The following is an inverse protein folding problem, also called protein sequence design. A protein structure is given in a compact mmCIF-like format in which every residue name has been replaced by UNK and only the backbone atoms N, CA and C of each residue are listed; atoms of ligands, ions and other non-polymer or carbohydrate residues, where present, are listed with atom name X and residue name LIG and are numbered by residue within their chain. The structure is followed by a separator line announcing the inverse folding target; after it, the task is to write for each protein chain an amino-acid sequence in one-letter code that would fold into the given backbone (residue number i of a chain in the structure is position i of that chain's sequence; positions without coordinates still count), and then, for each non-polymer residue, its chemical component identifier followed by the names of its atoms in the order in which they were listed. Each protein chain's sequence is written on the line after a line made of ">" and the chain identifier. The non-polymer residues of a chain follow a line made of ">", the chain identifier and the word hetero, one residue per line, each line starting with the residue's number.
data_IF_464324563162
#
_entry.id   IF_464324563162
#
_cell.length_a   1.000
_cell.length_b   1.000
_cell.length_c   1.000
_cell.angle_alpha   90.00
_cell.angle_beta   90.00
_cell.angle_gamma   90.00
#
_symmetry.space_group_name_H-M   'P 1'
#
loop_
_entity.id
_entity.type
_entity.pdbx_description
1 polymer ?
#
# COMPACT_ATOMS: atom_id res chain seq x y z
N UNK A 1 43.95 -27.09 41.74
CA UNK A 1 44.22 -25.54 41.50
C UNK A 1 43.14 -25.02 39.91
N UNK A 2 42.56 -24.23 40.05
CA UNK A 2 41.02 -24.28 39.28
C UNK A 2 41.60 -24.49 37.81
N UNK A 3 40.85 -25.07 37.35
CA UNK A 3 39.52 -25.25 35.72
C UNK A 3 38.45 -24.21 35.64
N UNK A 4 38.19 -23.89 34.73
CA UNK A 4 37.12 -23.53 34.08
C UNK A 4 37.69 -22.81 32.74
N UNK A 5 37.84 -22.85 31.22
CA UNK A 5 37.31 -22.33 30.44
C UNK A 5 35.89 -22.05 30.19
N UNK A 6 35.86 -20.28 29.89
CA UNK A 6 34.43 -19.69 29.73
C UNK A 6 34.05 -20.24 28.53
N UNK A 7 32.81 -20.81 27.96
CA UNK A 7 31.99 -21.20 26.75
C UNK A 7 30.90 -19.43 26.60
N UNK A 8 31.79 -18.93 25.77
CA UNK A 8 31.41 -17.75 25.75
C UNK A 8 29.95 -18.20 24.17
N UNK A 9 29.17 -18.15 24.98
CA UNK A 9 27.39 -18.13 24.84
C UNK A 9 27.40 -17.19 23.83
N UNK A 10 27.73 -17.25 22.64
CA UNK A 10 27.54 -15.87 21.05
C UNK A 10 25.61 -16.53 21.00
N UNK A 11 24.80 -15.68 21.95
CA UNK A 11 23.94 -15.62 21.49
C UNK A 11 23.49 -14.80 20.41
N UNK A 12 23.81 -14.65 19.29
CA UNK A 12 23.28 -14.35 18.00
C UNK A 12 21.74 -14.76 17.78
N UNK A 13 20.85 -14.37 18.24
CA UNK A 13 20.01 -14.00 17.85
C UNK A 13 19.56 -12.96 16.74
N UNK A 14 19.52 -13.59 15.33
CA UNK A 14 20.08 -12.91 14.01
C UNK A 14 18.49 -12.58 14.43
N UNK A 15 17.92 -11.50 15.08
CA UNK A 15 16.30 -11.10 15.12
C UNK A 15 15.88 -11.02 13.21
N UNK A 16 14.90 -12.30 13.44
CA UNK A 16 14.67 -12.53 11.75
C UNK A 16 13.68 -11.25 11.42
N UNK A 17 14.25 -11.01 10.23
CA UNK A 17 13.43 -9.72 9.77
C UNK A 17 11.86 -9.91 9.23
N UNK A 18 11.62 -9.00 9.90
CA UNK A 18 9.81 -9.57 9.99
C UNK A 18 9.23 -9.30 8.47
N UNK A 19 8.56 -10.58 8.24
CA UNK A 19 8.11 -10.97 6.76
C UNK A 19 6.86 -10.16 6.29
N UNK A 20 6.33 -9.90 6.65
CA UNK A 20 5.41 -9.05 6.21
C UNK A 20 5.66 -7.03 5.97
N UNK A 21 6.54 -7.06 6.23
CA UNK A 21 7.07 -5.51 5.66
C UNK A 21 7.72 -5.68 4.42
N UNK A 22 8.39 -5.97 3.46
CA UNK A 22 8.06 -5.73 2.14
C UNK A 22 6.91 -6.28 1.42
N UNK A 23 6.39 -7.30 2.19
CA UNK A 23 5.17 -7.79 1.59
C UNK A 23 3.98 -5.88 1.67
N UNK A 24 4.00 -5.59 2.29
CA UNK A 24 3.15 -3.99 2.95
C UNK A 24 3.69 -3.35 2.32
N UNK A 25 4.98 -2.80 2.02
CA UNK A 25 5.41 -2.06 1.24
C UNK A 25 4.99 -2.62 0.00
N UNK A 26 5.50 -3.32 -0.27
CA UNK A 26 5.00 -3.31 -2.13
C UNK A 26 3.48 -3.31 -1.97
N UNK A 27 2.53 -3.52 -1.25
CA UNK A 27 1.17 -3.28 -1.33
C UNK A 27 1.13 -2.17 -1.52
N UNK A 28 1.58 -1.19 -0.86
CA UNK A 28 1.39 0.32 -0.42
C UNK A 28 2.01 1.17 -1.46
N UNK A 29 2.63 0.49 -2.39
CA UNK A 29 4.01 1.16 -3.58
C UNK A 29 3.00 1.23 -4.01
N UNK A 30 2.07 0.03 -4.75
CA UNK A 30 1.33 -0.35 -6.00
C UNK A 30 0.63 0.24 -5.56
N UNK A 31 -0.51 0.75 -4.17
CA UNK A 31 -1.93 1.56 -4.11
C UNK A 31 -1.55 3.08 -4.82
N UNK A 32 -0.12 3.35 -4.44
CA UNK A 32 -0.10 4.58 -4.72
C UNK A 32 -0.10 5.17 -6.08
N UNK A 33 0.76 4.10 -6.71
CA UNK A 33 0.55 4.14 -8.08
C UNK A 33 -0.24 4.04 -8.88
N UNK A 34 -1.37 3.33 -8.36
CA UNK A 34 -2.44 3.18 -8.86
C UNK A 34 -3.53 4.36 -8.62
N UNK A 35 -3.27 5.21 -7.24
CA UNK A 35 -4.15 6.54 -7.19
C UNK A 35 -3.29 7.77 -8.24
N UNK A 36 -1.83 7.55 -8.20
CA UNK A 36 -1.28 8.61 -9.43
C UNK A 36 -1.66 8.02 -10.92
N UNK A 37 -2.20 6.93 -11.39
CA UNK A 37 -2.63 6.81 -12.37
C UNK A 37 -3.50 7.36 -12.49
N UNK A 38 -4.82 6.95 -11.31
CA UNK A 38 -5.92 7.70 -11.74
C UNK A 38 -6.25 9.12 -12.01
N UNK A 39 -5.55 9.96 -10.95
CA UNK A 39 -5.34 10.94 -11.10
C UNK A 39 -4.87 11.86 -12.46
N UNK A 40 -3.98 10.98 -13.15
CA UNK A 40 -3.53 10.98 -14.57
C UNK A 40 -4.47 10.99 -15.73
N UNK A 41 -5.57 9.76 -15.44
CA UNK A 41 -6.62 9.49 -15.96
C UNK A 41 -7.55 10.39 -16.12
N UNK A 42 -7.96 11.17 -15.10
CA UNK A 42 -9.14 11.84 -14.93
C UNK A 42 -8.59 13.51 -15.27
N UNK A 43 -7.32 13.76 -15.11
CA UNK A 43 -6.96 15.07 -16.02
C UNK A 43 -6.60 14.44 -17.51
N UNK A 44 -6.46 13.77 -18.57
CA UNK A 44 -6.70 13.33 -19.48
C UNK A 44 -8.03 13.48 -19.92
N UNK A 45 -8.88 13.07 -19.09
CA UNK A 45 -10.42 12.80 -19.43
C UNK A 45 -10.88 14.64 -19.64
N UNK A 46 -10.38 15.18 -18.30
CA UNK A 46 -10.99 16.66 -18.11
C UNK A 46 -9.97 17.72 -19.72
N UNK A 47 -9.25 17.36 -19.69
CA UNK A 47 -8.76 18.03 -21.28
C UNK A 47 -9.25 17.49 -22.41
N UNK A 48 -9.35 15.83 -22.55
CA UNK A 48 -9.99 16.04 -24.16
C UNK A 48 -11.62 15.76 -24.01
N UNK A 49 -12.03 16.34 -22.87
CA UNK A 49 -13.32 16.68 -23.20
C UNK A 49 -13.43 17.83 -22.81
N UNK A 50 -12.65 19.04 -22.71
CA UNK A 50 -12.27 20.63 -23.34
C UNK A 50 -12.36 20.37 -24.57
N UNK A 51 -10.86 19.78 -25.63
CA UNK A 51 -10.55 19.76 -26.61
C UNK A 51 -11.30 19.38 -27.56
N UNK A 52 -11.26 18.21 -27.57
CA UNK A 52 -12.27 17.17 -28.56
C UNK A 52 -14.04 17.23 -28.21
N UNK A 53 -14.04 17.42 -27.52
CA UNK A 53 -15.62 17.24 -27.32
C UNK A 53 -15.80 15.76 -26.94
N UNK A 54 -14.34 14.97 -26.47
CA UNK A 54 -14.57 13.73 -25.88
C UNK A 54 -15.92 12.63 -25.90
N UNK A 55 -16.78 13.24 -24.73
CA UNK A 55 -17.48 12.45 -24.65
C UNK A 55 -18.78 12.48 -25.63
N UNK A 56 -19.05 13.53 -26.61
CA UNK A 56 -19.59 13.00 -28.07
C UNK A 56 -19.06 11.94 -29.26
N UNK A 57 -17.71 12.22 -29.20
CA UNK A 57 -17.18 11.88 -30.17
C UNK A 57 -17.30 9.78 -30.49
N UNK A 58 -17.85 9.33 -31.10
CA UNK A 58 -18.05 7.94 -31.34
C UNK A 58 -16.41 7.21 -30.78
N UNK A 59 -16.38 6.01 -31.17
CA UNK A 59 -15.33 4.89 -30.53
C UNK A 59 -14.36 5.32 -31.68
N UNK A 60 -14.46 5.58 -33.05
CA UNK A 60 -13.74 5.59 -34.27
C UNK A 60 -13.03 6.94 -33.72
N UNK A 61 -13.80 7.86 -33.59
CA UNK A 61 -12.91 9.13 -33.65
C UNK A 61 -12.66 9.00 -32.25
N UNK A 62 -12.93 8.67 -31.41
CA UNK A 62 -11.99 8.46 -30.07
C UNK A 62 -10.29 7.84 -30.46
N UNK A 63 -10.43 7.34 -31.10
CA UNK A 63 -8.98 6.15 -31.12
C UNK A 63 -8.02 7.29 -32.71
N UNK A 64 -8.95 8.29 -32.81
CA UNK A 64 -8.40 9.86 -33.14
C UNK A 64 -7.50 10.57 -32.86
N UNK A 65 -7.77 10.99 -31.28
CA UNK A 65 -7.28 11.89 -30.18
C UNK A 65 -6.21 11.03 -29.95
N UNK A 66 -5.17 11.96 -30.04
CA UNK A 66 -4.15 11.58 -29.87
C UNK A 66 -3.32 11.07 -28.07
N UNK A 67 -4.48 11.87 -26.78
CA UNK A 67 -4.41 11.19 -25.39
C UNK A 67 -5.40 10.32 -25.41
N UNK A 68 -5.87 9.09 -26.31
CA UNK A 68 -6.59 8.02 -26.12
C UNK A 68 -5.16 6.92 -25.93
N UNK A 69 -4.50 6.28 -26.58
CA UNK A 69 -4.04 5.76 -26.55
C UNK A 69 -3.06 5.92 -24.86
N UNK A 70 -3.11 6.80 -24.07
CA UNK A 70 -2.33 6.83 -22.72
C UNK A 70 -3.72 6.56 -22.40
N UNK A 71 -4.66 7.08 -22.58
CA UNK A 71 -6.08 6.65 -21.64
C UNK A 71 -6.40 5.49 -21.09
N UNK A 72 -6.31 4.41 -22.61
CA UNK A 72 -5.80 2.99 -22.79
C UNK A 72 -4.96 1.77 -21.93
N UNK A 73 -4.13 2.88 -21.80
CA UNK A 73 -2.76 2.28 -21.11
C UNK A 73 -2.71 2.49 -19.66
N UNK A 74 -3.33 3.13 -19.20
CA UNK A 74 -3.65 3.79 -17.65
C UNK A 74 -4.53 2.46 -17.49
N UNK A 75 -5.67 2.63 -18.46
CA UNK A 75 -6.72 1.82 -17.80
C UNK A 75 -6.28 0.34 -17.62
N UNK A 76 -5.66 0.19 -18.78
CA UNK A 76 -5.06 -1.65 -18.31
C UNK A 76 -3.97 -1.54 -17.29
N UNK A 77 -3.60 -0.77 -17.19
CA UNK A 77 -2.45 -0.40 -15.70
C UNK A 77 -3.42 -0.38 -14.64
N UNK A 78 -4.16 -0.15 -14.51
CA UNK A 78 -4.81 0.15 -12.96
C UNK A 78 -5.67 -1.44 -12.26
N UNK A 79 -5.82 -1.45 -13.77
CA UNK A 79 -6.46 -3.30 -13.38
C UNK A 79 -5.45 -4.17 -13.17
N UNK A 80 -4.33 -4.28 -14.05
CA UNK A 80 -2.84 -4.81 -13.33
C UNK A 80 -2.92 -4.50 -11.81
N UNK A 81 -2.37 -3.44 -11.64
CA UNK A 81 -2.08 -2.82 -10.23
C UNK A 81 -3.09 -3.54 -9.27
N UNK A 82 -4.48 -3.47 -9.62
CA UNK A 82 -5.58 -3.92 -8.63
C UNK A 82 -5.71 -5.42 -8.27
N UNK A 83 -5.52 -5.89 -9.63
CA UNK A 83 -5.34 -7.38 -9.57
C UNK A 83 -4.35 -8.09 -8.94
N UNK A 84 -3.00 -7.26 -9.17
CA UNK A 84 -1.71 -7.64 -8.24
C UNK A 84 -1.92 -7.64 -6.72
N UNK A 85 -2.25 -6.71 -6.58
CA UNK A 85 -2.75 -5.74 -4.92
C UNK A 85 -3.99 -6.90 -4.12
N UNK A 86 -4.97 -7.19 -4.83
CA UNK A 86 -6.04 -8.03 -4.44
C UNK A 86 -5.38 -9.58 -4.20
N UNK A 87 -4.08 -10.54 -5.02
CA UNK A 87 -3.93 -11.00 -4.68
C UNK A 87 -2.74 -11.19 -3.42
N UNK A 88 -2.16 -9.59 -3.89
CA UNK A 88 -0.97 -9.87 -2.26
C UNK A 88 -2.20 -9.82 -0.98
N UNK A 89 -3.03 -9.01 -0.93
CA UNK A 89 -4.31 -8.99 0.34
C UNK A 89 -4.70 -9.80 0.96
N UNK A 90 -5.05 -10.91 -0.60
CA UNK A 90 -5.71 -12.20 0.20
C UNK A 90 -4.98 -12.75 0.79
N UNK A 91 -3.37 -13.05 0.33
CA UNK A 91 -3.13 -13.63 1.69
C UNK A 91 -2.14 -12.96 2.63
N UNK A 92 -2.47 -12.24 2.57
CA UNK A 92 -1.72 -10.81 3.81
C UNK A 92 -2.42 -11.54 5.32
N UNK A 93 -3.52 -11.57 5.36
CA UNK A 93 -3.70 -12.30 7.11
C UNK A 93 -3.22 -13.31 7.53
N UNK A 94 -2.61 -14.58 6.90
CA UNK A 94 -2.32 -15.28 7.20
C UNK A 94 -0.99 -15.48 7.27
N UNK A 95 0.08 -14.22 7.30
CA UNK A 95 1.42 -13.80 7.09
C UNK A 95 1.32 -13.38 9.16
N UNK A 96 2.40 -13.35 9.98
CA UNK A 96 2.22 -12.96 10.81
C UNK A 96 2.93 -11.82 10.61
N UNK A 97 2.70 -10.60 11.29
CA UNK A 97 3.82 -9.63 11.64
C UNK A 97 5.08 -10.34 12.93
N UNK A 98 6.11 -9.69 12.69
CA UNK A 98 6.97 -10.12 13.87
C UNK A 98 7.70 -8.94 14.62
N UNK A 99 6.75 -8.04 14.39
CA UNK A 99 7.18 -6.59 14.48
C UNK A 99 6.08 -5.69 15.43
N UNK A 100 5.98 -4.46 16.08
CA UNK A 100 5.14 -3.81 15.92
C UNK A 100 4.80 -2.84 14.33
N UNK A 101 6.04 -2.25 14.28
CA UNK A 101 6.29 -2.35 12.49
C UNK A 101 5.80 -2.42 11.94
N UNK A 102 5.89 -4.23 11.63
CA UNK A 102 4.74 -5.03 10.80
C UNK A 102 3.54 -4.97 10.97
N UNK A 103 3.22 -5.12 12.57
CA UNK A 103 1.86 -4.57 12.50
C UNK A 103 1.14 -3.32 12.23
N UNK A 104 1.75 -2.41 12.20
CA UNK A 104 1.17 -1.25 11.77
C UNK A 104 1.02 -1.21 10.58
N UNK A 105 2.18 -1.54 9.85
CA UNK A 105 2.34 -1.31 7.95
C UNK A 105 0.83 -2.54 7.50
N UNK A 106 0.55 -3.67 8.02
CA UNK A 106 -0.66 -4.55 7.84
C UNK A 106 -1.72 -3.31 8.21
N UNK A 107 -1.87 -2.63 9.16
CA UNK A 107 -3.25 -1.70 9.53
C UNK A 107 -2.78 -0.84 8.59
N UNK A 108 -1.76 0.09 7.90
CA UNK A 108 -2.11 0.98 6.57
C UNK A 108 -2.53 0.59 5.62
N UNK A 109 -2.06 -1.01 5.20
CA UNK A 109 -2.74 -1.71 3.66
C UNK A 109 -4.41 -1.57 4.13
N UNK A 110 -4.51 -2.38 5.13
CA UNK A 110 -5.89 -2.23 5.82
C UNK A 110 -6.68 -0.95 5.23
N UNK A 111 -6.62 0.14 6.29
CA UNK A 111 -6.76 1.14 6.08
C UNK A 111 -7.11 1.75 4.84
N UNK A 112 -6.16 1.67 3.72
CA UNK A 112 -5.92 2.05 2.40
C UNK A 112 -6.74 1.09 1.40
N UNK A 113 -7.29 -0.37 1.96
CA UNK A 113 -8.19 -1.27 0.89
C UNK A 113 -9.48 -0.65 1.38
N UNK A 114 -10.20 -0.40 2.67
CA UNK A 114 -11.60 0.15 3.06
C UNK A 114 -11.30 1.64 2.45
N UNK A 115 -12.12 1.80 1.36
CA UNK A 115 -12.55 3.05 1.13
C UNK A 115 -13.23 4.02 1.98
N UNK A 116 -13.44 5.16 2.22
CA UNK A 116 -13.89 5.90 3.06
C UNK A 116 -15.37 5.92 2.39
N UNK A 117 -15.95 6.05 1.06
CA UNK A 117 -16.72 6.01 0.40
C UNK A 117 -17.94 4.76 0.54
N UNK A 118 -17.11 3.71 0.81
CA UNK A 118 -17.59 2.60 1.15
C UNK A 118 -18.15 2.38 2.09
N UNK A 119 -17.28 2.72 3.44
CA UNK A 119 -17.46 2.39 4.51
C UNK A 119 -16.73 3.35 6.02
N UNK A 120 -17.03 4.72 5.68
CA UNK A 120 -16.72 5.55 6.54
C UNK A 120 -16.52 5.28 7.78
N UNK A 121 -16.81 4.70 8.45
CA UNK A 121 -16.63 4.26 9.66
C UNK A 121 -15.61 2.98 10.34
N UNK A 122 -15.30 2.00 9.34
CA UNK A 122 -14.56 1.27 8.93
C UNK A 122 -12.85 1.90 9.02
N UNK A 123 -13.31 2.59 7.84
CA UNK A 123 -12.12 3.27 7.50
C UNK A 123 -11.57 4.29 8.64
N UNK A 124 -12.31 4.86 9.65
CA UNK A 124 -12.35 5.98 10.25
C UNK A 124 -11.38 5.38 11.57
N UNK A 125 -12.00 4.02 11.87
CA UNK A 125 -11.51 3.03 12.76
C UNK A 125 -10.05 2.35 12.81
N UNK A 126 -10.03 1.73 11.29
CA UNK A 126 -8.46 1.60 11.04
C UNK A 126 -7.65 2.80 10.93
N UNK A 127 -7.67 3.97 10.81
CA UNK A 127 -7.09 4.84 10.76
C UNK A 127 -6.68 5.34 12.77
N UNK A 128 -7.81 5.43 13.09
CA UNK A 128 -7.69 6.00 14.42
C UNK A 128 -6.38 4.67 15.28
N UNK A 129 -6.84 3.43 15.16
CA UNK A 129 -6.01 2.46 15.68
C UNK A 129 -4.66 2.37 15.51
N UNK A 130 -4.19 2.46 13.69
CA UNK A 130 -3.10 3.15 13.30
C UNK A 130 -2.42 4.31 14.29
N UNK A 131 -2.98 5.11 14.26
CA UNK A 131 -2.56 6.58 14.99
C UNK A 131 -2.27 5.74 16.06
N UNK A 132 -3.05 5.14 17.15
CA UNK A 132 -2.99 5.01 18.34
C UNK A 132 -1.84 3.97 18.85
N UNK A 133 -1.10 3.09 17.43
CA UNK A 133 -0.62 1.91 17.65
C UNK A 133 1.32 2.84 17.68
N UNK A 134 0.69 3.73 16.46
CA UNK A 134 2.21 4.66 16.32
C UNK A 134 2.85 5.55 17.57
N UNK A 135 1.78 6.12 18.24
CA UNK A 135 1.91 6.74 19.27
C UNK A 135 2.31 5.61 20.77
N UNK A 136 1.63 4.66 20.40
CA UNK A 136 2.35 3.54 21.71
C UNK A 136 4.10 3.47 21.17
N UNK A 137 4.02 3.25 20.00
CA UNK A 137 5.35 2.75 19.72
C UNK A 137 6.50 3.61 19.85
N UNK A 138 6.03 4.83 19.98
CA UNK A 138 6.84 6.47 19.92
C UNK A 138 6.94 6.23 21.27
N UNK A 139 6.32 6.17 22.07
CA UNK A 139 6.22 6.09 23.57
C UNK A 139 6.94 5.29 24.34
N UNK A 140 6.53 3.94 23.71
CA UNK A 140 7.51 3.03 23.81
C UNK A 140 9.14 3.15 24.06
N UNK A 141 9.61 3.98 23.06
CA UNK A 141 10.86 3.82 22.45
C UNK A 141 11.54 5.02 23.12
N UNK A 142 10.40 6.00 23.96
CA UNK A 142 11.26 7.15 24.64
C UNK A 142 11.02 7.04 26.03
N UNK A 143 10.43 5.62 26.36
CA UNK A 143 10.73 4.72 28.04
C UNK A 143 11.96 4.13 27.63
N UNK A 144 13.02 4.51 27.11
CA UNK A 144 14.57 3.65 27.17
C UNK A 144 15.51 4.37 27.14
N UNK A 145 15.71 5.93 27.55
CA UNK A 145 16.43 6.78 27.78
C UNK A 145 16.43 6.73 29.22
#
# INVERSE_FOLDING_TARGET
>A
MAGSAALALSAGTTSSADPVIPICQNWLRLNAEQDALTLRWQELESFVGREYNWFRLSEAERQLVPEAAEMAAIDQSVDALFNTRQDILSRLPDIKAASLYGVSLKLSVAAASVLPDENAEAHALLKSTLNDLIMLMEAGGSLQK
#
